data_IF_567649230426
#
_entry.id   IF_567649230426
#
_cell.length_a   1.000
_cell.length_b   1.000
_cell.length_c   1.000
_cell.angle_alpha   90.00
_cell.angle_beta   90.00
_cell.angle_gamma   90.00
#
_symmetry.space_group_name_H-M   'P 1'
#
loop_
_entity.id
_entity.type
_entity.pdbx_description
1 polymer ?
#
# COMPACT_ATOMS: atom_id res chain seq x y z
N UNK A 1 19.65 3.95 27.19
CA UNK A 1 18.59 2.64 27.55
C UNK A 1 18.60 1.50 27.01
N UNK A 2 18.86 -0.13 27.36
CA UNK A 2 18.20 -0.83 26.37
C UNK A 2 17.50 -1.56 26.74
N UNK A 3 15.82 -1.47 26.10
CA UNK A 3 14.67 -2.52 26.64
C UNK A 3 14.72 -3.39 25.28
N UNK A 4 14.05 -4.13 26.17
CA UNK A 4 14.12 -6.00 24.99
C UNK A 4 12.59 -5.94 24.99
N UNK A 5 12.13 -5.71 23.53
CA UNK A 5 10.81 -6.00 22.87
C UNK A 5 10.86 -7.90 22.95
N UNK A 6 9.35 -8.35 23.30
CA UNK A 6 8.89 -9.56 22.56
C UNK A 6 8.24 -9.38 21.60
N UNK A 7 8.86 -9.70 20.26
CA UNK A 7 8.27 -9.65 19.32
C UNK A 7 6.98 -10.40 19.28
N UNK A 8 6.76 -11.78 19.76
CA UNK A 8 5.88 -12.66 20.05
C UNK A 8 4.40 -12.05 20.54
N UNK A 9 4.82 -11.19 20.99
CA UNK A 9 3.32 -10.04 21.91
C UNK A 9 2.97 -8.82 20.80
N UNK A 10 3.59 -8.67 19.46
CA UNK A 10 3.48 -7.45 18.82
C UNK A 10 1.72 -7.80 18.31
N UNK A 11 0.73 -6.82 18.31
CA UNK A 11 -0.40 -6.68 17.76
C UNK A 11 -0.52 -6.61 16.78
N UNK A 12 -1.33 -7.86 16.33
CA UNK A 12 -1.63 -7.80 14.49
C UNK A 12 -2.49 -7.27 14.60
N UNK A 13 -2.75 -6.42 13.21
CA UNK A 13 -3.50 -5.45 12.78
C UNK A 13 -5.16 -6.18 12.69
N UNK A 14 -6.01 -5.76 13.30
CA UNK A 14 -7.74 -6.45 13.07
C UNK A 14 -7.63 -5.99 11.38
N UNK A 15 -7.90 -7.13 10.57
CA UNK A 15 -8.16 -6.96 9.45
C UNK A 15 -10.04 -7.92 9.45
N UNK A 16 -10.74 -7.02 8.48
CA UNK A 16 -12.37 -7.84 8.30
C UNK A 16 -11.87 -8.84 7.24
N UNK A 17 -12.08 -10.53 7.91
CA UNK A 17 -11.53 -11.58 7.08
C UNK A 17 -13.01 -11.56 6.05
N UNK A 18 -14.10 -11.22 6.62
CA UNK A 18 -15.32 -11.12 5.65
C UNK A 18 -15.14 -11.07 4.07
N UNK A 19 -13.94 -9.69 4.11
CA UNK A 19 -13.54 -9.38 2.96
C UNK A 19 -12.26 -9.83 2.05
N UNK A 20 -11.76 -11.06 2.63
CA UNK A 20 -11.01 -11.45 2.03
C UNK A 20 -11.45 -12.99 1.81
N UNK A 21 -11.91 -13.58 0.52
CA UNK A 21 -12.33 -14.77 0.25
C UNK A 21 -11.13 -15.68 -0.66
N UNK A 22 -10.87 -17.26 -0.16
CA UNK A 22 -9.89 -17.77 -0.95
C UNK A 22 -9.32 -17.67 -2.14
N UNK A 23 -8.58 -17.84 -2.29
CA UNK A 23 -7.90 -17.14 -4.27
C UNK A 23 -8.58 -16.11 -4.91
N UNK A 24 -9.12 -15.08 -3.63
CA UNK A 24 -9.97 -13.65 -4.78
C UNK A 24 -8.63 -13.07 -3.96
N UNK A 25 -8.28 -12.33 -5.13
CA UNK A 25 -7.50 -10.83 -5.15
C UNK A 25 -7.65 -9.81 -5.48
N UNK A 26 -9.00 -9.24 -5.18
CA UNK A 26 -9.86 -8.14 -5.99
C UNK A 26 -11.22 -7.64 -4.84
N UNK A 27 -10.92 -6.69 -4.63
CA UNK A 27 -11.60 -5.68 -3.92
C UNK A 27 -12.59 -4.46 -4.72
N UNK A 28 -14.01 -4.28 -4.11
CA UNK A 28 -14.07 -2.77 -4.60
C UNK A 28 -14.42 -1.74 -3.74
N UNK A 29 -13.86 -0.45 -4.60
CA UNK A 29 -14.25 0.51 -3.96
C UNK A 29 -14.57 1.69 -4.54
N UNK A 30 -15.84 2.35 -3.52
CA UNK A 30 -16.16 3.46 -4.12
C UNK A 30 -15.58 4.94 -3.93
N UNK A 31 -15.39 5.79 -5.41
CA UNK A 31 -14.40 6.89 -5.12
C UNK A 31 -14.89 7.92 -4.65
N UNK A 32 -14.64 8.81 -3.79
CA UNK A 32 -15.57 9.62 -3.05
C UNK A 32 -15.57 10.74 -3.68
N UNK A 33 -14.90 11.55 -4.70
CA UNK A 33 -15.20 11.95 -5.18
C UNK A 33 -16.32 12.18 -6.85
N UNK A 34 -15.37 11.42 -7.91
CA UNK A 34 -16.06 10.74 -9.13
C UNK A 34 -17.27 9.71 -9.04
N UNK A 35 -17.64 9.25 -7.49
CA UNK A 35 -18.91 8.58 -7.78
C UNK A 35 -18.69 6.99 -8.31
N UNK A 36 -17.17 7.08 -8.83
CA UNK A 36 -17.27 5.37 -9.64
C UNK A 36 -16.70 4.36 -8.94
N UNK A 37 -17.19 2.66 -8.93
CA UNK A 37 -16.80 2.01 -8.76
C UNK A 37 -15.27 1.59 -9.14
N UNK A 38 -14.17 1.32 -8.64
CA UNK A 38 -13.10 0.55 -9.03
C UNK A 38 -12.83 -0.61 -7.93
N UNK A 39 -12.33 -1.52 -8.89
CA UNK A 39 -11.77 -3.14 -8.25
C UNK A 39 -10.73 -3.04 -8.39
N UNK A 40 -10.00 -3.17 -7.24
CA UNK A 40 -8.54 -3.13 -7.07
C UNK A 40 -8.02 -4.62 -7.10
N UNK A 41 -6.76 -5.39 -6.99
CA UNK A 41 -6.14 -5.68 -6.26
C UNK A 41 -4.99 -5.44 -5.22
N UNK A 42 -4.19 -6.44 -4.94
CA UNK A 42 -2.62 -6.33 -3.80
C UNK A 42 -1.76 -6.95 -4.99
N UNK A 43 -0.91 -5.89 -5.14
CA UNK A 43 0.21 -6.17 -6.18
C UNK A 43 1.01 -7.33 -5.57
N UNK A 44 1.31 -8.58 -6.23
CA UNK A 44 1.96 -9.76 -6.28
C UNK A 44 4.08 -9.50 -6.50
N UNK A 45 4.41 -10.44 -6.05
CA UNK A 45 5.77 -10.26 -6.77
C UNK A 45 6.04 -10.64 -7.97
N UNK A 46 4.95 -10.98 -8.32
CA UNK A 46 5.20 -11.49 -10.27
C UNK A 46 4.58 -10.55 -10.73
N UNK A 47 4.27 -9.43 -10.35
CA UNK A 47 3.75 -7.94 -10.63
C UNK A 47 5.07 -6.97 -11.01
N UNK A 48 6.14 -7.10 -9.81
CA UNK A 48 6.85 -6.04 -9.76
C UNK A 48 7.80 -5.98 -11.02
N UNK A 49 7.92 -7.60 -11.61
CA UNK A 49 9.37 -6.76 -13.14
C UNK A 49 8.45 -5.82 -14.46
N UNK A 50 7.24 -6.36 -14.52
CA UNK A 50 6.63 -5.85 -15.39
C UNK A 50 6.35 -4.09 -15.00
N UNK A 51 6.20 -3.98 -13.63
CA UNK A 51 5.85 -2.41 -13.37
C UNK A 51 7.21 -1.86 -13.60
N UNK A 52 8.75 -2.36 -12.66
CA UNK A 52 9.68 -1.67 -13.36
C UNK A 52 9.99 -1.39 -14.73
N UNK A 53 9.93 -2.25 -15.38
CA UNK A 53 10.12 -2.26 -16.62
C UNK A 53 9.45 -1.01 -17.52
N UNK A 54 8.09 -0.90 -17.02
CA UNK A 54 7.04 0.05 -17.19
C UNK A 54 7.70 1.74 -16.82
N UNK A 55 7.69 1.59 -15.56
CA UNK A 55 8.51 2.65 -15.03
C UNK A 55 10.02 3.20 -15.52
N UNK A 56 10.81 2.27 -16.08
CA UNK A 56 12.04 2.67 -16.43
C UNK A 56 11.98 2.80 -18.23
N UNK A 57 10.74 2.73 -18.69
CA UNK A 57 10.66 2.93 -19.80
C UNK A 57 10.20 4.36 -19.85
N UNK A 58 9.00 4.42 -19.19
CA UNK A 58 8.57 5.78 -18.90
C UNK A 58 8.63 7.21 -18.49
N UNK A 59 10.25 6.76 -17.70
CA UNK A 59 11.25 7.33 -17.47
C UNK A 59 12.11 7.89 -18.55
N UNK A 60 12.55 7.52 -19.37
CA UNK A 60 12.89 7.67 -20.49
C UNK A 60 12.44 8.65 -21.88
N UNK A 61 11.13 8.63 -21.48
CA UNK A 61 10.10 9.61 -22.24
C UNK A 61 9.84 10.66 -21.65
N UNK A 62 9.73 11.04 -20.49
CA UNK A 62 8.92 11.68 -19.75
C UNK A 62 9.92 12.38 -19.08
N UNK A 63 10.33 14.06 -19.16
CA UNK A 63 10.96 15.01 -18.81
C UNK A 63 11.06 15.11 -17.22
N UNK A 64 11.18 14.36 -16.64
CA UNK A 64 11.47 14.50 -15.28
C UNK A 64 10.09 14.30 -14.45
N UNK A 65 8.62 14.17 -15.06
CA UNK A 65 7.84 13.57 -14.23
C UNK A 65 7.96 12.23 -13.88
N UNK A 66 7.88 11.91 -12.23
CA UNK A 66 7.53 10.82 -11.91
C UNK A 66 6.06 9.67 -11.97
N UNK A 67 6.40 8.88 -13.04
CA UNK A 67 5.39 7.82 -12.90
C UNK A 67 5.07 6.91 -12.31
N UNK A 68 5.55 6.57 -11.06
CA UNK A 68 5.75 5.70 -10.40
C UNK A 68 4.07 5.11 -9.96
N UNK A 69 3.76 6.37 -9.47
CA UNK A 69 2.39 6.43 -8.57
C UNK A 69 1.44 5.44 -9.56
N UNK A 70 1.50 6.63 -10.88
CA UNK A 70 0.13 6.28 -11.82
C UNK A 70 0.17 4.79 -12.46
N UNK A 71 1.60 4.13 -12.53
CA UNK A 71 1.73 2.87 -13.02
C UNK A 71 1.59 2.21 -12.01
N UNK A 72 2.03 1.91 -10.97
CA UNK A 72 1.20 1.09 -9.55
C UNK A 72 -0.63 0.98 -9.65
N UNK A 73 -0.53 2.22 -9.68
CA UNK A 73 -2.44 2.43 -9.70
C UNK A 73 -2.49 1.84 -10.82
N UNK A 74 -2.26 1.43 -11.93
CA UNK A 74 -2.80 0.92 -13.36
C UNK A 74 -2.68 -0.22 -13.18
N UNK A 75 -1.85 -0.94 -12.70
CA UNK A 75 -1.26 -2.85 -12.49
C UNK A 75 -2.60 -3.21 -11.40
N UNK A 76 -2.81 -1.90 -10.06
CA UNK A 76 -3.50 -2.30 -9.19
C UNK A 76 -4.87 -1.97 -9.74
N UNK A 77 -5.61 -1.73 -9.96
CA UNK A 77 -6.93 -1.53 -10.44
C UNK A 77 -7.26 -2.50 -11.54
N UNK A 78 -7.98 -3.41 -11.50
CA UNK A 78 -8.76 -4.16 -12.39
C UNK A 78 -9.51 -4.13 -13.16
N UNK A 79 -10.96 -3.06 -12.57
CA UNK A 79 -11.89 -2.67 -13.28
C UNK A 79 -12.33 -1.85 -13.14
N UNK A 80 -13.15 -1.11 -13.81
CA UNK A 80 -13.73 0.42 -13.35
C UNK A 80 -15.10 0.42 -14.06
N UNK A 81 -16.09 0.58 -12.96
CA UNK A 81 -17.41 0.52 -13.28
C UNK A 81 -17.48 -0.79 -14.12
N UNK A 82 -16.86 -2.03 -13.51
CA UNK A 82 -17.00 -3.19 -13.99
C UNK A 82 -16.63 -3.56 -15.44
N UNK A 83 -15.88 -2.36 -16.47
CA UNK A 83 -15.14 -2.78 -17.27
C UNK A 83 -13.37 -3.11 -16.97
N UNK A 84 -12.95 -4.22 -17.87
CA UNK A 84 -11.15 -4.53 -17.26
C UNK A 84 -10.52 -4.20 -18.38
N UNK A 85 -11.53 -3.39 -19.48
CA UNK A 85 -9.86 -3.01 -20.87
C UNK A 85 -8.91 -2.47 -20.05
N UNK A 86 -7.70 -3.12 -19.90
CA UNK A 86 -6.20 -2.49 -19.68
C UNK A 86 -6.14 -0.95 -20.55
N UNK A 87 -6.25 -0.60 -21.87
CA UNK A 87 -6.43 0.75 -21.70
C UNK A 87 -7.67 1.98 -21.60
N UNK A 88 -8.74 1.23 -21.55
CA UNK A 88 -9.46 2.30 -20.24
C UNK A 88 -9.11 2.23 -19.23
N UNK A 89 -8.43 1.51 -18.23
CA UNK A 89 -8.35 1.96 -16.82
C UNK A 89 -6.72 2.70 -17.02
N UNK A 90 -5.94 2.71 -17.90
CA UNK A 90 -4.69 2.84 -17.92
C UNK A 90 -5.08 5.02 -18.43
N UNK A 91 -5.66 4.86 -19.62
CA UNK A 91 -6.39 5.97 -19.69
C UNK A 91 -7.21 6.86 -18.37
N UNK A 92 -8.20 6.34 -17.81
CA UNK A 92 -8.48 6.34 -16.05
C UNK A 92 -7.66 7.09 -15.24
N UNK A 93 -6.44 6.42 -15.03
CA UNK A 93 -5.64 6.54 -13.94
C UNK A 93 -4.73 7.62 -14.24
N UNK A 94 -4.62 7.95 -15.55
CA UNK A 94 -3.83 9.04 -16.37
C UNK A 94 -4.78 10.23 -16.44
N UNK A 95 -6.03 10.01 -16.63
CA UNK A 95 -6.76 11.19 -17.11
C UNK A 95 -7.77 11.75 -16.53
N UNK A 96 -8.22 10.57 -15.99
CA UNK A 96 -9.56 11.02 -14.85
C UNK A 96 -9.92 11.13 -13.54
N UNK A 97 -8.46 9.72 -12.95
CA UNK A 97 -8.35 9.74 -11.53
C UNK A 97 -8.14 10.92 -10.69
N UNK A 98 -9.25 11.66 -9.82
CA UNK A 98 -8.63 12.60 -9.21
C UNK A 98 -7.16 12.77 -8.20
N UNK A 99 -7.01 13.33 -7.28
CA UNK A 99 -5.96 13.09 -6.43
C UNK A 99 -6.77 12.96 -5.11
N UNK A 100 -7.73 13.44 -4.66
CA UNK A 100 -8.60 13.24 -4.05
C UNK A 100 -8.84 11.48 -3.76
N UNK A 101 -9.48 10.96 -5.05
CA UNK A 101 -9.67 9.67 -4.97
C UNK A 101 -8.64 8.70 -5.34
N UNK A 102 -7.27 9.47 -5.70
CA UNK A 102 -5.75 8.63 -6.00
C UNK A 102 -5.83 8.27 -4.37
N UNK A 103 -5.90 9.74 -3.27
CA UNK A 103 -5.24 9.07 -2.43
C UNK A 103 -6.19 8.30 -0.77
N UNK A 104 -7.79 8.67 -1.13
CA UNK A 104 -8.55 7.70 -0.79
C UNK A 104 -8.22 6.40 -0.76
N UNK A 105 -8.46 6.37 -2.00
CA UNK A 105 -7.69 4.40 -2.74
C UNK A 105 -6.74 3.87 -2.17
N UNK A 106 -5.45 4.54 -1.79
CA UNK A 106 -4.46 4.13 -1.25
C UNK A 106 -4.53 3.65 0.29
N UNK A 107 -5.38 4.85 0.44
CA UNK A 107 -5.26 4.81 2.20
C UNK A 107 -5.95 3.76 2.46
N UNK A 108 -7.50 2.96 1.93
CA UNK A 108 -8.07 2.22 1.74
C UNK A 108 -7.63 0.64 1.44
N UNK A 109 -6.63 0.51 0.38
CA UNK A 109 -5.62 -0.47 0.53
C UNK A 109 -4.62 -0.60 1.50
N UNK A 110 -4.10 0.66 2.29
CA UNK A 110 -3.25 0.28 3.33
C UNK A 110 -3.86 -0.28 4.48
N UNK A 111 -5.08 0.14 5.12
CA UNK A 111 -5.77 -0.34 6.12
C UNK A 111 -6.60 -1.85 5.70
N UNK A 112 -6.74 -2.33 4.64
CA UNK A 112 -7.48 -3.56 3.98
C UNK A 112 -5.70 -4.07 3.87
N UNK A 113 -4.56 -4.09 3.94
CA UNK A 113 -3.62 -4.63 3.94
C UNK A 113 -3.35 -5.56 5.37
N UNK A 114 -3.38 -6.61 5.20
CA UNK A 114 -2.51 -7.28 6.79
C UNK A 114 -1.13 -7.06 6.93
N UNK A 115 -1.27 -6.63 8.10
CA UNK A 115 0.10 -6.15 8.74
C UNK A 115 0.17 -6.39 9.76
N UNK A 116 1.41 -5.89 10.42
CA UNK A 116 1.83 -6.09 11.91
C UNK A 116 2.23 -4.80 12.44
N UNK A 117 1.20 -4.28 13.43
CA UNK A 117 1.61 -3.15 14.51
C UNK A 117 2.71 -3.14 14.76
N UNK A 118 3.99 -2.61 14.03
CA UNK A 118 5.24 -2.31 14.84
C UNK A 118 5.43 -1.16 15.75
N UNK A 119 4.34 -0.31 16.26
CA UNK A 119 4.56 0.47 16.58
C UNK A 119 4.39 0.69 18.56
N UNK A 120 5.07 0.61 18.92
CA UNK A 120 5.09 -0.01 20.40
C UNK A 120 5.21 1.31 21.43
N UNK A 121 4.63 1.20 22.50
CA UNK A 121 4.15 1.99 23.46
C UNK A 121 5.23 1.79 24.64
N UNK A 122 6.01 3.09 24.90
CA UNK A 122 7.21 2.66 25.93
C UNK A 122 6.64 3.52 27.20
N UNK A 123 7.27 3.40 28.35
CA UNK A 123 6.44 4.13 29.18
C UNK A 123 8.17 4.93 29.61
N UNK A 124 8.59 6.42 29.56
CA UNK A 124 9.46 6.75 30.13
C UNK A 124 9.70 6.79 31.55
N UNK A 125 10.73 5.66 32.59
CA UNK A 125 10.81 5.79 33.61
C UNK A 125 11.26 6.82 34.47
N UNK A 126 11.81 7.82 33.83
CA UNK A 126 12.13 8.82 34.34
C UNK A 126 10.84 10.11 34.44
N UNK A 127 9.93 10.42 33.68
CA UNK A 127 9.12 11.55 33.61
C UNK A 127 8.01 10.79 33.74
N UNK A 128 7.40 9.15 33.50
CA UNK A 128 6.33 8.41 33.54
C UNK A 128 5.58 8.64 32.28
N UNK A 129 5.61 9.40 31.11
CA UNK A 129 5.46 9.33 30.33
C UNK A 129 5.31 8.42 29.00
N UNK A 130 4.09 8.36 28.75
CA UNK A 130 3.68 6.90 27.59
C UNK A 130 4.30 8.03 26.15
N UNK A 131 5.33 7.23 25.41
CA UNK A 131 5.65 7.79 23.78
C UNK A 131 5.69 6.58 23.26
N UNK A 132 5.52 6.71 21.97
CA UNK A 132 5.49 5.59 20.79
C UNK A 132 6.27 6.07 20.16
N UNK A 133 7.03 4.42 19.63
CA UNK A 133 8.14 4.36 18.67
C UNK A 133 8.36 3.31 17.76
N UNK A 134 7.84 3.67 16.74
CA UNK A 134 8.14 2.50 15.52
C UNK A 134 9.55 1.29 15.67
N UNK A 135 8.91 0.53 15.60
CA UNK A 135 10.17 -0.47 15.86
C UNK A 135 10.85 -0.59 14.43
N UNK A 136 12.50 -0.16 14.08
CA UNK A 136 13.32 -0.10 13.52
C UNK A 136 13.66 -1.27 12.48
N UNK A 137 12.68 -2.14 11.93
CA UNK A 137 13.19 -3.32 11.19
C UNK A 137 14.20 -2.93 10.07
N UNK A 138 15.02 -2.83 10.13
CA UNK A 138 15.96 -2.36 8.78
C UNK A 138 17.06 -3.62 9.04
N UNK A 139 17.84 -3.50 7.70
CA UNK A 139 18.94 -4.59 7.70
C UNK A 139 19.84 -4.69 8.81
N UNK A 140 20.31 -3.75 9.84
CA UNK A 140 21.10 -3.60 10.65
C UNK A 140 20.14 -4.53 12.00
N UNK A 141 18.90 -4.53 11.78
CA UNK A 141 18.27 -5.23 12.96
C UNK A 141 18.48 -6.86 12.63
N UNK A 142 18.79 -7.07 11.35
CA UNK A 142 18.87 -9.12 10.72
C UNK A 142 20.08 -9.28 10.86
N UNK A 143 20.47 -7.93 10.87
CA UNK A 143 22.39 -8.25 10.26
C UNK A 143 23.11 -7.06 11.00
N UNK A 144 23.26 -6.72 12.86
CA UNK A 144 24.15 -6.39 13.61
C UNK A 144 25.43 -6.31 13.32
N UNK A 145 25.73 -5.18 13.06
CA UNK A 145 27.36 -4.59 12.32
C UNK A 145 27.92 -4.80 10.85
N UNK A 146 27.29 -5.45 9.89
CA UNK A 146 27.42 -5.64 8.68
C UNK A 146 27.89 -4.41 7.77
#
# INVERSE_FOLDING_TARGET
>A
QKETVDLTQMPEKEIDLELFKPGINRFPFKLPAAKRVVEFKFLTHGDEPSIEAEIKSAKKFSRGVDSTLSTRLTYSIVAVDGEEDRMKIRNFVQNELLALDSRALRTYMRELQPDVDLNLCFDDPSTGEEFFMDLPIDTNFFWPGA
#
